data_IF_393807883102
#
_entry.id   IF_393807883102
#
_cell.length_a   1.000
_cell.length_b   1.000
_cell.length_c   1.000
_cell.angle_alpha   90.00
_cell.angle_beta   90.00
_cell.angle_gamma   90.00
#
_symmetry.space_group_name_H-M   'P 1'
#
loop_
_entity.id
_entity.type
_entity.pdbx_description
1 polymer ?
#
# COMPACT_ATOMS: atom_id res chain seq x y z
N UNK A 1 21.87 -11.71 -7.03
CA UNK A 1 22.53 -10.47 -7.34
C UNK A 1 21.14 -9.48 -6.69
N UNK A 2 21.35 -9.61 -5.46
CA UNK A 2 19.82 -8.66 -4.85
C UNK A 2 20.34 -6.74 -5.05
N UNK A 3 18.98 -6.55 -5.50
CA UNK A 3 19.58 -5.11 -5.12
C UNK A 3 18.46 -4.62 -4.07
N UNK A 4 19.36 -3.98 -3.35
CA UNK A 4 19.19 -3.25 -1.75
C UNK A 4 18.57 -2.25 -2.94
N UNK A 5 16.92 -1.48 -2.39
CA UNK A 5 16.67 -0.13 -3.03
C UNK A 5 17.34 0.65 -2.53
N UNK A 6 18.50 1.92 -3.39
CA UNK A 6 19.20 2.62 -2.93
C UNK A 6 17.88 3.52 -2.61
N UNK A 7 18.56 4.90 -2.00
CA UNK A 7 17.48 5.29 -1.00
C UNK A 7 16.65 6.31 -2.40
N UNK A 8 17.18 6.29 -3.65
CA UNK A 8 16.84 6.89 -4.70
C UNK A 8 15.75 6.25 -5.14
N UNK A 9 15.53 4.52 -5.43
CA UNK A 9 14.45 3.83 -6.19
C UNK A 9 13.48 3.49 -4.95
N UNK A 10 13.85 3.38 -3.73
CA UNK A 10 12.59 3.91 -2.47
C UNK A 10 11.76 5.18 -2.87
N UNK A 11 12.17 5.95 -2.87
CA UNK A 11 11.76 7.76 -3.22
C UNK A 11 11.18 7.90 -4.21
N UNK A 12 11.67 7.10 -5.39
CA UNK A 12 11.31 6.41 -6.92
C UNK A 12 9.44 5.99 -6.82
N UNK A 13 9.75 4.61 -6.52
CA UNK A 13 8.51 4.20 -5.63
C UNK A 13 7.62 4.71 -5.18
N UNK A 14 8.17 5.16 -3.81
CA UNK A 14 6.53 5.83 -3.09
C UNK A 14 6.51 6.94 -3.71
N UNK A 15 7.02 8.04 -4.38
CA UNK A 15 6.61 8.77 -5.53
C UNK A 15 5.31 8.76 -6.09
N UNK A 16 6.03 7.70 -7.17
CA UNK A 16 4.76 6.63 -7.77
C UNK A 16 3.76 6.60 -7.07
N UNK A 17 3.43 5.71 -6.28
CA UNK A 17 2.27 5.18 -5.41
C UNK A 17 1.41 6.57 -4.85
N UNK A 18 2.28 7.64 -4.11
CA UNK A 18 2.07 8.72 -3.85
C UNK A 18 0.98 9.45 -4.80
N UNK A 19 1.76 9.78 -5.74
CA UNK A 19 1.49 9.90 -6.95
C UNK A 19 -0.22 10.07 -7.67
N UNK A 20 0.04 8.24 -7.52
CA UNK A 20 -1.57 7.94 -8.15
C UNK A 20 -2.45 7.53 -7.25
N UNK A 21 -1.84 7.62 -5.78
CA UNK A 21 -3.12 8.33 -4.83
C UNK A 21 -3.44 9.22 -4.76
N UNK A 22 -2.97 10.66 -4.70
CA UNK A 22 -3.03 12.06 -4.84
C UNK A 22 -3.90 11.91 -6.26
N UNK A 23 -3.73 11.82 -7.66
CA UNK A 23 -4.41 12.29 -8.57
C UNK A 23 -5.67 11.19 -8.80
N UNK A 24 -6.13 10.43 -8.18
CA UNK A 24 -7.09 9.31 -7.64
C UNK A 24 -8.08 9.76 -6.77
N UNK A 25 -7.40 10.83 -5.66
CA UNK A 25 -8.11 11.44 -4.45
C UNK A 25 -8.50 12.68 -4.78
N UNK A 26 -7.36 13.55 -6.06
CA UNK A 26 -8.28 15.10 -6.31
C UNK A 26 -9.31 14.57 -7.51
N UNK A 27 -9.39 13.51 -8.81
CA UNK A 27 -10.37 13.46 -9.22
C UNK A 27 -11.76 12.85 -8.80
N UNK A 28 -11.40 12.14 -7.32
CA UNK A 28 -12.84 11.89 -6.63
C UNK A 28 -13.18 13.25 -5.95
N UNK A 29 -12.55 14.11 -5.18
CA UNK A 29 -12.84 15.53 -4.87
C UNK A 29 -13.21 15.90 -5.85
N UNK A 30 -12.86 16.37 -7.68
CA UNK A 30 -13.32 17.11 -8.40
C UNK A 30 -14.79 16.43 -8.43
N UNK A 31 -15.15 15.48 -9.00
CA UNK A 31 -16.12 14.72 -9.47
C UNK A 31 -17.22 14.86 -8.04
N UNK A 32 -17.12 14.94 -6.93
CA UNK A 32 -17.96 15.03 -6.07
C UNK A 32 -18.41 16.22 -5.76
N UNK A 33 -17.25 17.49 -6.13
CA UNK A 33 -17.68 18.58 -6.20
C UNK A 33 -18.41 19.59 -7.13
N UNK A 34 -18.37 18.73 -8.62
CA UNK A 34 -19.14 18.93 -9.47
C UNK A 34 -20.55 18.63 -9.30
N UNK A 35 -21.02 17.46 -8.65
CA UNK A 35 -21.93 17.19 -8.47
C UNK A 35 -22.64 17.74 -7.44
N UNK A 36 -21.74 17.79 -6.55
CA UNK A 36 -22.55 18.70 -5.70
C UNK A 36 -22.75 20.20 -5.67
N UNK A 37 -21.97 20.44 -7.12
CA UNK A 37 -22.11 21.99 -7.44
C UNK A 37 -21.71 22.94 -6.70
N UNK A 38 -20.52 22.54 -5.63
CA UNK A 38 -19.68 23.29 -4.46
C UNK A 38 -18.16 23.36 -5.51
N UNK A 39 -18.04 24.66 -5.02
CA UNK A 39 -16.62 25.11 -4.70
C UNK A 39 -16.06 24.45 -4.01
N UNK A 40 -14.38 23.70 -4.64
CA UNK A 40 -13.35 23.29 -4.05
C UNK A 40 -12.99 24.34 -3.02
N UNK A 41 -12.54 24.39 -1.77
CA UNK A 41 -11.64 25.11 -1.11
C UNK A 41 -10.60 25.08 -0.80
N UNK A 42 -9.89 26.51 -1.13
CA UNK A 42 -8.29 25.98 -1.48
C UNK A 42 -7.89 25.53 0.09
N UNK A 43 -8.21 25.54 1.24
CA UNK A 43 -7.94 24.58 2.30
C UNK A 43 -8.25 23.26 2.38
N UNK A 44 -9.00 22.54 1.52
CA UNK A 44 -9.29 21.45 1.04
C UNK A 44 -7.64 21.12 0.71
N UNK A 45 -7.19 21.42 -0.59
CA UNK A 45 -6.19 21.37 -1.08
C UNK A 45 -4.76 21.04 -0.42
N UNK A 46 -4.89 22.34 0.41
CA UNK A 46 -3.87 22.16 1.41
C UNK A 46 -3.87 21.20 2.11
N UNK A 47 -4.87 20.76 2.86
CA UNK A 47 -5.07 19.40 3.62
C UNK A 47 -4.45 17.91 3.15
N UNK A 48 -4.93 18.23 2.04
CA UNK A 48 -4.43 16.78 0.87
C UNK A 48 -3.40 17.19 0.67
N UNK A 49 -2.43 18.18 0.37
CA UNK A 49 -1.07 18.41 0.48
C UNK A 49 -0.61 17.31 1.46
N UNK A 50 -0.26 18.15 2.92
CA UNK A 50 -0.27 17.68 3.59
C UNK A 50 -0.74 16.01 4.51
N UNK A 51 -1.56 15.58 4.34
CA UNK A 51 -1.73 13.99 4.19
C UNK A 51 -0.86 13.42 3.50
N UNK A 52 -0.84 13.70 1.81
CA UNK A 52 -0.30 13.11 1.24
C UNK A 52 1.24 12.94 1.41
N UNK A 53 1.77 14.12 1.84
CA UNK A 53 3.18 14.18 2.04
C UNK A 53 3.63 13.39 3.74
N UNK A 54 2.81 13.25 4.28
CA UNK A 54 2.99 12.66 5.19
C UNK A 54 2.93 10.92 4.76
N UNK A 55 2.05 10.29 3.71
CA UNK A 55 2.04 9.53 3.82
C UNK A 55 3.31 9.10 2.98
N UNK A 56 3.90 9.68 1.82
CA UNK A 56 4.81 9.69 1.44
C UNK A 56 6.08 9.49 2.22
N UNK A 57 6.42 10.02 3.08
CA UNK A 57 7.27 9.38 3.90
C UNK A 57 7.23 8.29 4.41
N UNK A 58 5.77 7.73 5.52
CA UNK A 58 5.66 6.49 5.44
C UNK A 58 5.81 5.49 4.78
N UNK A 59 5.92 6.01 3.22
CA UNK A 59 5.84 4.65 2.32
C UNK A 59 7.22 4.68 1.98
N UNK A 60 7.79 5.63 2.06
CA UNK A 60 9.46 5.68 1.82
C UNK A 60 10.32 4.88 2.94
N UNK A 61 10.15 5.07 4.02
CA UNK A 61 10.46 4.61 5.63
C UNK A 61 10.00 2.58 5.09
N UNK A 62 8.75 3.03 5.02
CA UNK A 62 7.77 1.71 4.90
C UNK A 62 9.53 0.92 4.09
N UNK A 63 9.29 1.20 2.71
CA UNK A 63 10.28 0.50 1.49
C UNK A 63 11.71 0.19 1.76
N UNK A 64 12.32 1.61 2.60
CA UNK A 64 13.44 0.88 3.21
C UNK A 64 13.64 -0.34 4.22
N UNK A 65 12.65 -0.42 4.98
CA UNK A 65 12.47 -1.28 6.40
C UNK A 65 12.17 -2.95 5.21
N UNK A 66 11.50 -2.60 4.50
CA UNK A 66 11.39 -3.87 3.78
C UNK A 66 12.19 -4.76 2.91
N UNK A 67 13.36 -3.40 3.14
CA UNK A 67 14.97 -3.85 2.62
C UNK A 67 15.67 -4.14 4.00
N UNK A 68 15.01 -4.56 4.49
CA UNK A 68 15.89 -4.46 5.94
C UNK A 68 16.76 -6.50 6.03
N UNK A 69 17.50 -6.76 7.13
CA UNK A 69 17.92 -7.99 6.72
C UNK A 69 16.58 -8.65 8.27
N UNK A 70 16.67 -8.41 8.50
CA UNK A 70 15.35 -8.72 9.42
C UNK A 70 13.40 -8.83 8.54
N UNK A 71 13.52 -7.98 7.80
CA UNK A 71 12.11 -7.76 6.81
C UNK A 71 12.22 -9.17 6.08
N UNK A 72 13.60 -9.67 5.43
CA UNK A 72 13.80 -10.57 4.38
C UNK A 72 13.11 -12.14 5.19
N UNK A 73 13.80 -11.87 6.73
CA UNK A 73 13.02 -13.54 6.93
C UNK A 73 11.47 -13.54 8.02
N UNK A 74 11.15 -12.19 7.37
CA UNK A 74 9.82 -12.54 7.58
C UNK A 74 8.56 -12.56 7.10
N UNK A 75 7.72 -13.30 7.01
CA UNK A 75 6.38 -13.30 6.63
C UNK A 75 5.79 -11.70 5.68
N UNK A 76 5.57 -11.75 4.55
CA UNK A 76 5.12 -10.13 3.98
C UNK A 76 4.16 -9.77 4.50
N UNK A 77 2.84 -10.32 6.05
CA UNK A 77 2.19 -10.43 6.20
C UNK A 77 2.61 -9.67 7.72
N UNK A 78 3.64 -9.97 8.47
CA UNK A 78 4.16 -8.83 9.61
C UNK A 78 4.56 -7.70 9.03
N UNK A 79 5.38 -7.53 7.83
CA UNK A 79 6.59 -6.82 7.50
C UNK A 79 4.88 -5.39 7.12
N UNK A 80 3.94 -5.65 6.90
CA UNK A 80 2.71 -4.68 6.64
C UNK A 80 2.27 -4.70 7.89
N UNK A 81 1.93 -5.56 8.78
CA UNK A 81 1.28 -5.06 10.34
C UNK A 81 2.03 -4.19 11.12
N UNK A 82 3.93 -3.90 11.48
CA UNK A 82 4.37 -3.04 11.41
C UNK A 82 4.15 -1.84 11.13
N UNK A 83 3.59 -1.23 10.12
CA UNK A 83 3.38 0.25 9.28
C UNK A 83 1.94 0.19 9.29
N UNK A 84 1.14 -0.71 10.11
CA UNK A 84 -0.28 -0.37 9.81
C UNK A 84 -0.53 0.61 10.85
N UNK A 85 -0.05 0.39 11.87
CA UNK A 85 -0.40 2.30 13.02
C UNK A 85 -0.19 3.26 12.24
N UNK A 86 1.18 3.30 11.64
CA UNK A 86 1.56 4.54 10.76
C UNK A 86 0.37 4.66 9.98
N UNK A 87 0.55 3.94 9.21
CA UNK A 87 -0.93 4.24 7.80
C UNK A 87 -1.93 4.22 8.70
N UNK A 88 -2.64 4.26 9.65
CA UNK A 88 -3.61 4.10 10.50
C UNK A 88 -3.77 5.67 10.88
N UNK A 89 -2.30 6.51 11.57
CA UNK A 89 -2.55 7.57 12.45
C UNK A 89 -2.48 8.52 11.22
N UNK A 90 -2.13 8.33 9.25
CA UNK A 90 -1.89 8.70 8.32
C UNK A 90 -3.51 9.56 8.23
N UNK A 91 -4.72 8.28 8.16
CA UNK A 91 -5.50 8.40 7.95
C UNK A 91 -6.65 9.08 8.84
N UNK A 92 -6.21 8.68 10.39
CA UNK A 92 -6.78 9.38 11.27
C UNK A 92 -6.76 10.78 11.16
N UNK A 93 -5.16 11.30 10.74
CA UNK A 93 -4.36 12.59 10.68
C UNK A 93 -5.28 13.52 9.19
N UNK A 94 -5.91 12.59 8.25
CA UNK A 94 -6.59 13.17 6.85
C UNK A 94 -7.72 13.72 7.63
N UNK A 95 -8.61 12.37 8.33
CA UNK A 95 -10.34 12.74 8.76
C UNK A 95 -9.69 14.40 9.44
N UNK A 96 -8.92 14.25 10.31
CA UNK A 96 -9.15 15.03 11.87
C UNK A 96 -8.93 16.82 10.37
N UNK A 97 -8.02 16.85 9.86
CA UNK A 97 -7.96 17.54 8.85
C UNK A 97 -8.65 17.90 8.06
N UNK A 98 -9.62 17.05 7.42
CA UNK A 98 -10.16 17.34 6.45
C UNK A 98 -11.95 18.11 6.89
N UNK A 99 -12.03 17.42 8.17
CA UNK A 99 -13.49 17.68 8.59
C UNK A 99 -13.48 18.49 10.27
N UNK A 100 -12.51 19.35 10.71
CA UNK A 100 -12.28 19.98 12.02
C UNK A 100 -12.54 19.01 12.71
N UNK A 101 -12.86 19.42 13.91
CA UNK A 101 -13.37 18.29 15.37
C UNK A 101 -14.51 17.92 15.13
N UNK A 102 -14.62 17.01 14.29
CA UNK A 102 -15.99 16.09 13.71
C UNK A 102 -15.83 15.42 15.02
N UNK A 103 -17.42 15.65 15.45
CA UNK A 103 -18.27 14.72 16.57
C UNK A 103 -18.00 13.16 16.40
N UNK A 104 -17.29 12.54 18.19
CA UNK A 104 -16.40 11.16 18.03
C UNK A 104 -17.25 10.01 17.11
N UNK A 105 -18.32 10.56 17.00
CA UNK A 105 -18.93 9.51 16.02
C UNK A 105 -18.53 8.70 14.49
N UNK A 106 -18.55 9.59 13.65
CA UNK A 106 -17.81 9.82 12.02
C UNK A 106 -16.10 9.00 12.24
N UNK A 107 -15.81 9.27 13.07
CA UNK A 107 -13.94 9.10 13.57
C UNK A 107 -14.34 7.51 13.82
N UNK A 108 -15.22 6.79 14.73
CA UNK A 108 -15.24 6.14 15.28
C UNK A 108 -15.66 4.41 14.42
N UNK A 109 -16.46 4.71 13.04
CA UNK A 109 -17.02 4.57 12.42
C UNK A 109 -16.03 4.32 11.21
N UNK A 110 -14.83 5.38 10.43
CA UNK A 110 -14.24 5.85 9.82
C UNK A 110 -12.76 4.47 10.41
N UNK A 111 -12.16 4.85 11.52
CA UNK A 111 -11.45 3.64 12.32
C UNK A 111 -11.81 2.27 12.31
N UNK A 112 -13.12 2.03 12.74
CA UNK A 112 -13.81 0.43 12.17
C UNK A 112 -13.16 0.31 10.64
N UNK A 113 -13.82 0.97 10.15
CA UNK A 113 -13.71 0.84 8.34
C UNK A 113 -12.34 0.35 7.93
N UNK A 114 -11.31 1.21 8.28
CA UNK A 114 -9.79 1.38 8.06
C UNK A 114 -9.13 -0.61 8.22
N UNK A 115 -9.63 -1.02 9.47
CA UNK A 115 -9.01 -2.51 9.41
C UNK A 115 -9.41 -3.58 8.48
N UNK A 116 -10.75 -3.41 8.43
CA UNK A 116 -11.69 -4.36 7.33
C UNK A 116 -10.96 -3.78 5.97
N UNK A 117 -10.82 -2.49 5.59
CA UNK A 117 -10.04 -2.74 3.90
C UNK A 117 -8.67 -2.89 4.54
N UNK A 118 -8.09 -2.86 5.24
CA UNK A 118 -6.83 -3.23 5.25
C UNK A 118 -6.59 -4.66 4.96
N UNK A 119 -7.25 -5.40 5.79
CA UNK A 119 -7.48 -7.02 5.82
C UNK A 119 -7.68 -7.34 4.34
N UNK A 120 -9.05 -6.61 3.79
CA UNK A 120 -9.07 -7.10 2.27
C UNK A 120 -8.31 -6.64 1.54
N UNK A 121 -7.17 -5.35 1.45
CA UNK A 121 -6.08 -5.18 0.88
C UNK A 121 -5.03 -5.86 0.97
N UNK A 122 -4.66 -6.63 2.03
CA UNK A 122 -3.82 -7.68 2.34
C UNK A 122 -3.89 -8.75 2.37
N UNK A 123 -5.39 -9.53 2.07
CA UNK A 123 -5.68 -10.83 1.64
C UNK A 123 -5.59 -10.60 -0.07
N UNK A 124 -6.66 -9.33 -0.53
CA UNK A 124 -5.90 -9.38 -2.24
C UNK A 124 -4.50 -9.29 -2.60
N UNK A 125 -3.84 -9.12 -1.86
CA UNK A 125 -1.96 -8.89 -2.27
C UNK A 125 -1.72 -10.28 -1.79
N UNK A 126 -2.39 -11.27 -0.84
CA UNK A 126 -1.51 -12.56 -0.33
C UNK A 126 -1.86 -13.10 -1.81
N UNK A 127 -3.33 -12.99 -2.08
CA UNK A 127 -3.70 -14.17 -3.22
C UNK A 127 -2.92 -13.58 -4.73
N UNK A 128 -2.59 -12.43 -4.75
CA UNK A 128 -1.93 -11.84 -5.75
C UNK A 128 -0.17 -12.59 -5.98
N UNK A 129 0.43 -12.50 -4.82
CA UNK A 129 1.75 -13.39 -4.74
C UNK A 129 1.44 -14.73 -4.45
N UNK A 130 0.34 -15.30 -3.68
CA UNK A 130 0.32 -16.50 -4.09
C UNK A 130 0.46 -17.08 -5.36
N UNK A 131 -0.63 -16.61 -5.96
CA UNK A 131 -0.63 -17.11 -7.41
C UNK A 131 0.68 -16.56 -8.57
N UNK A 132 1.30 -16.11 -7.92
CA UNK A 132 3.18 -16.12 -8.59
C UNK A 132 3.71 -17.13 -8.41
N UNK A 133 3.78 -17.62 -6.98
CA UNK A 133 4.56 -18.44 -6.47
C UNK A 133 4.30 -19.81 -7.00
N UNK A 134 2.51 -20.08 -7.27
CA UNK A 134 2.00 -21.57 -7.41
C UNK A 134 1.90 -21.78 -9.28
N UNK A 135 2.53 -20.23 -9.91
CA UNK A 135 2.66 -20.38 -10.92
C UNK A 135 4.48 -21.30 -11.23
N UNK A 136 5.07 -20.14 -10.58
CA UNK A 136 6.55 -20.95 -10.58
C UNK A 136 7.05 -22.44 -10.19
N UNK A 137 6.36 -22.96 -9.32
CA UNK A 137 5.98 -23.88 -8.69
C UNK A 137 5.56 -24.86 -9.75
N UNK A 138 4.83 -24.56 -10.51
CA UNK A 138 3.77 -25.60 -11.18
C UNK A 138 5.16 -25.69 -12.93
N UNK A 139 5.72 -24.81 -13.09
CA UNK A 139 7.45 -24.85 -13.82
C UNK A 139 8.42 -25.53 -13.33
N UNK A 140 8.81 -25.52 -12.57
CA UNK A 140 9.65 -25.98 -11.68
C UNK A 140 8.99 -28.01 -11.66
N UNK A 141 7.83 -28.12 -11.06
CA UNK A 141 7.03 -29.20 -11.26
C UNK A 141 7.50 -29.92 -12.84
N UNK A 142 6.98 -29.30 -13.34
CA UNK A 142 6.99 -29.31 -15.05
C UNK A 142 8.89 -29.74 -15.40
N UNK A 143 9.54 -28.61 -15.31
CA UNK A 143 11.19 -28.89 -15.38
C UNK A 143 11.59 -30.14 -15.09
N UNK A 144 11.36 -30.58 -13.36
CA UNK A 144 11.27 -32.06 -12.92
C UNK A 144 11.35 -33.01 -13.94
N UNK A 145 10.15 -32.73 -13.69
CA UNK A 145 9.35 -34.04 -14.56
C UNK A 145 10.51 -34.12 -16.28
N UNK A 146 10.68 -32.97 -16.85
CA UNK A 146 11.30 -33.46 -18.02
C UNK A 146 12.87 -33.79 -17.67
N UNK A 147 13.35 -33.51 -16.80
CA UNK A 147 15.03 -33.80 -16.32
C UNK A 147 14.88 -35.58 -15.88
N UNK A 148 13.81 -36.09 -15.05
CA UNK A 148 13.18 -37.51 -14.46
C UNK A 148 13.50 -38.17 -16.09
N UNK A 149 12.72 -37.80 -17.22
CA UNK A 149 12.25 -38.62 -17.91
C UNK A 149 12.75 -38.56 -18.77
N UNK A 150 13.87 -37.64 -19.05
CA UNK A 150 16.03 -37.47 -19.53
C UNK A 150 16.69 -38.90 -19.13
N UNK A 151 16.55 -38.56 -17.32
CA UNK A 151 17.61 -39.37 -16.73
C UNK A 151 17.01 -41.11 -17.02
N UNK A 152 15.81 -41.51 -16.98
CA UNK A 152 15.37 -42.86 -17.30
C UNK A 152 15.90 -43.43 -18.76
N UNK A 153 16.59 -42.62 -19.62
CA UNK A 153 17.09 -43.45 -20.47
C UNK A 153 18.65 -44.01 -20.97
N UNK A 154 18.93 -43.81 -19.69
CA UNK A 154 20.10 -45.20 -19.27
C UNK A 154 20.53 -46.00 -18.46
#
# INVERSE_FOLDING_TARGET
MRREYSLGQALKRSAFINLIGFSATTLLVATVSIVLREAVSPVLLFRMFITFTVLFLILTLKMRFKDSKWAYDKPYIVTDLIFMPLQWLTVALGIVLFNGFIIGREIIILLLLFPVVFFIVLTIRYLYLKSGTDRMNAALDEFKKESRSYGDEE
#
